data_IF_760680005059
#
_entry.id   IF_760680005059
#
_cell.length_a   1.000
_cell.length_b   1.000
_cell.length_c   1.000
_cell.angle_alpha   90.00
_cell.angle_beta   90.00
_cell.angle_gamma   90.00
#
_symmetry.space_group_name_H-M   'P 1'
#
loop_
_entity.id
_entity.type
_entity.pdbx_description
1 polymer ?
#
# COMPACT_ATOMS: atom_id res chain seq x y z
N UNK A 1 -6.02 -5.48 -17.95
CA UNK A 1 -5.11 -5.22 -18.30
C UNK A 1 -4.26 -5.74 -16.67
N UNK A 2 -3.05 -6.41 -16.78
CA UNK A 2 -2.57 -7.47 -16.38
C UNK A 2 -2.23 -7.19 -14.68
N UNK A 3 -2.87 -8.20 -13.78
CA UNK A 3 -2.67 -8.86 -12.84
C UNK A 3 -0.78 -9.39 -12.21
N UNK A 4 -0.22 -8.91 -13.02
CA UNK A 4 1.09 -9.81 -12.74
C UNK A 4 2.06 -8.91 -11.55
N UNK A 5 1.60 -8.03 -11.04
CA UNK A 5 1.94 -6.93 -9.74
C UNK A 5 2.02 -7.62 -8.09
N UNK A 6 2.69 -8.16 -7.51
CA UNK A 6 2.44 -8.21 -6.20
C UNK A 6 1.37 -7.56 -5.25
N UNK A 7 0.64 -8.40 -4.89
CA UNK A 7 -0.25 -7.19 -3.81
C UNK A 7 0.58 -6.86 -2.60
N UNK A 8 -0.11 -5.85 -2.27
CA UNK A 8 0.78 -5.66 -1.03
C UNK A 8 -0.83 -5.33 -0.36
N UNK A 9 -0.58 -5.65 0.86
CA UNK A 9 -1.46 -4.99 2.17
C UNK A 9 -1.07 -4.20 3.06
N UNK A 10 -1.56 -2.52 2.53
CA UNK A 10 -0.51 -1.73 3.41
C UNK A 10 -1.52 -1.60 4.84
N UNK A 11 -1.27 -1.20 5.95
CA UNK A 11 -1.84 -0.86 7.15
C UNK A 11 -1.42 1.29 6.90
N UNK A 12 -2.48 1.84 6.51
CA UNK A 12 -2.46 3.35 6.22
C UNK A 12 -2.95 4.30 7.33
N UNK A 13 -2.36 5.12 8.78
CA UNK A 13 -3.24 6.09 9.29
C UNK A 13 -3.51 7.11 7.99
N UNK A 14 -4.56 8.09 7.45
CA UNK A 14 -5.17 9.02 6.72
C UNK A 14 -6.19 9.81 7.75
N UNK A 15 -5.67 10.96 8.28
CA UNK A 15 -7.03 11.94 8.69
C UNK A 15 -7.60 11.37 10.51
N UNK A 16 -6.23 10.57 10.70
CA UNK A 16 -6.57 10.20 12.17
C UNK A 16 -7.35 8.79 12.03
N UNK A 17 -7.67 7.92 10.96
CA UNK A 17 -8.23 7.21 10.69
C UNK A 17 -7.14 6.08 10.35
N UNK A 18 -7.08 4.68 10.67
CA UNK A 18 -6.10 3.74 10.34
C UNK A 18 -7.16 2.81 9.27
N UNK A 19 -6.52 2.60 8.18
CA UNK A 19 -7.70 1.89 6.86
C UNK A 19 -6.17 0.89 6.34
N UNK A 20 -7.25 -0.01 6.18
CA UNK A 20 -6.13 -1.21 5.69
C UNK A 20 -6.75 -1.34 3.95
N UNK A 21 -5.28 -0.99 3.28
CA UNK A 21 -5.65 -0.89 1.65
C UNK A 21 -4.93 -1.64 0.81
N UNK A 22 -5.34 -2.56 -0.18
CA UNK A 22 -4.85 -3.41 -1.28
C UNK A 22 -3.86 -2.00 -2.01
N UNK A 23 -2.21 -2.17 -2.23
CA UNK A 23 -1.70 -1.73 -3.41
C UNK A 23 -0.66 -2.87 -4.55
N UNK A 24 -0.99 -2.71 -5.31
CA UNK A 24 -0.57 -3.59 -6.20
C UNK A 24 0.82 -2.76 -7.24
N UNK A 25 1.94 -3.41 -6.14
CA UNK A 25 3.23 -2.95 -6.64
C UNK A 25 4.40 -4.29 -6.40
N UNK A 26 5.08 -3.51 -7.60
CA UNK A 26 6.38 -4.38 -7.47
C UNK A 26 7.57 -4.85 -6.72
N UNK A 27 7.63 -3.92 -5.85
CA UNK A 27 8.23 -4.09 -4.36
C UNK A 27 7.60 -3.35 -2.97
N UNK A 28 8.58 -3.04 -1.92
CA UNK A 28 8.00 -2.25 -1.05
C UNK A 28 8.12 -0.70 -1.23
N UNK A 29 9.18 -0.24 -1.99
CA UNK A 29 9.32 0.90 -1.54
C UNK A 29 8.59 1.62 -2.92
N UNK A 30 8.04 0.64 -3.91
CA UNK A 30 7.11 0.84 -5.34
C UNK A 30 5.61 1.34 -4.26
N UNK A 31 5.30 0.26 -3.40
CA UNK A 31 4.20 0.00 -2.54
C UNK A 31 3.83 1.75 -2.02
N UNK A 32 5.01 1.61 -1.10
CA UNK A 32 5.16 3.21 -0.47
C UNK A 32 5.12 4.74 -1.56
N UNK A 33 5.81 4.01 -2.48
CA UNK A 33 5.52 5.66 -3.30
C UNK A 33 4.10 5.62 -3.80
N UNK A 34 3.58 4.72 -4.14
CA UNK A 34 1.65 4.41 -4.77
C UNK A 34 0.69 5.33 -3.15
N UNK A 35 1.43 4.77 -2.59
CA UNK A 35 0.83 5.28 -1.26
C UNK A 35 0.67 6.60 -1.19
N UNK A 36 1.80 7.22 -0.92
CA UNK A 36 2.27 8.57 -1.00
C UNK A 36 1.85 9.09 -1.99
N UNK A 37 1.37 8.61 -3.46
CA UNK A 37 0.97 9.08 -4.51
C UNK A 37 -0.84 9.51 -4.69
N UNK A 38 -1.10 8.25 -3.68
CA UNK A 38 -3.03 8.62 -3.53
C UNK A 38 -3.49 9.27 -2.56
N UNK A 39 -2.75 9.28 -1.27
CA UNK A 39 -3.33 9.71 -0.04
C UNK A 39 -2.29 11.15 0.32
N UNK A 40 -1.05 11.52 -0.40
CA UNK A 40 -0.52 12.46 0.02
C UNK A 40 0.60 12.54 1.16
N UNK A 41 0.56 13.75 1.56
CA UNK A 41 1.61 13.82 2.46
C UNK A 41 1.16 13.58 4.09
N UNK A 42 -0.37 13.57 4.26
CA UNK A 42 -1.06 12.99 5.72
C UNK A 42 -1.27 11.80 5.61
N UNK A 43 -0.66 10.85 4.96
CA UNK A 43 -1.05 9.57 5.08
C UNK A 43 0.65 9.06 5.71
N UNK A 44 0.60 8.08 6.67
CA UNK A 44 1.78 7.57 7.43
C UNK A 44 1.46 6.01 6.90
N UNK A 45 2.23 5.09 6.50
CA UNK A 45 2.17 3.99 6.48
C UNK A 45 2.67 3.24 7.96
N UNK A 46 1.72 2.29 8.16
CA UNK A 46 1.90 1.77 9.87
C UNK A 46 2.44 0.49 9.28
N UNK A 47 2.16 -0.42 8.35
CA UNK A 47 2.31 -1.43 8.18
C UNK A 47 2.38 -1.66 6.84
N UNK A 48 3.25 -2.82 5.85
CA UNK A 48 2.91 -3.48 4.35
C UNK A 48 3.41 -4.64 4.84
N UNK A 49 2.44 -5.29 4.55
CA UNK A 49 2.57 -6.99 4.28
C UNK A 49 2.41 -7.51 2.56
N UNK A 50 3.17 -8.30 2.26
CA UNK A 50 3.13 -8.10 0.79
C UNK A 50 1.98 -9.99 1.06
N UNK A 51 0.97 -10.13 -0.07
CA UNK A 51 -0.10 -10.87 -0.01
C UNK A 51 0.39 -12.10 -0.81
N UNK A 52 1.21 -12.79 -0.22
CA UNK A 52 1.37 -14.29 -1.00
C UNK A 52 0.31 -14.78 -1.66
N UNK A 53 0.56 -14.62 -2.65
CA UNK A 53 -0.50 -15.57 -3.88
C UNK A 53 -0.12 -16.90 -3.46
N UNK A 54 -0.26 -17.70 -2.64
CA UNK A 54 -0.52 -19.55 -2.40
C UNK A 54 -1.53 -19.56 -3.63
#
# INVERSE_FOLDING_TARGET
MRCGTECYTATIEVNNQIKEIKVAARSNPDARKMIRRKYGTHSKVLSLKRDALT
#
